data_IF_295321296766
#
_entry.id   IF_295321296766
#
_cell.length_a   1.000
_cell.length_b   1.000
_cell.length_c   1.000
_cell.angle_alpha   90.00
_cell.angle_beta   90.00
_cell.angle_gamma   90.00
#
_symmetry.space_group_name_H-M   'P 1'
#
loop_
_entity.id
_entity.type
_entity.pdbx_description
1 polymer ?
#
# COMPACT_ATOMS: atom_id res chain seq x y z
N UNK A 1 -5.51 -24.49 36.09
CA UNK A 1 -5.96 -25.76 36.43
C UNK A 1 -6.79 -26.05 34.69
N UNK A 2 -6.53 -27.58 34.51
CA UNK A 2 -7.02 -27.94 33.41
C UNK A 2 -5.87 -27.68 32.19
N UNK A 3 -5.18 -28.30 31.41
CA UNK A 3 -5.01 -29.50 31.30
C UNK A 3 -6.09 -30.19 30.92
N UNK A 4 -6.16 -30.97 29.71
CA UNK A 4 -6.47 -32.10 29.06
C UNK A 4 -6.48 -32.33 27.12
N UNK A 5 -5.55 -33.06 26.73
CA UNK A 5 -5.57 -33.49 25.26
C UNK A 5 -4.40 -33.70 24.97
N UNK A 6 -3.77 -34.56 25.00
CA UNK A 6 -2.70 -35.05 24.55
C UNK A 6 -2.81 -36.72 24.72
N UNK A 7 -3.76 -37.14 23.46
CA UNK A 7 -3.40 -38.45 23.16
C UNK A 7 -4.04 -39.02 21.70
N UNK A 8 -3.85 -39.03 20.96
CA UNK A 8 -4.06 -40.47 19.88
C UNK A 8 -2.68 -40.34 18.99
N UNK A 9 -1.44 -41.10 19.17
CA UNK A 9 -0.23 -41.76 18.61
C UNK A 9 0.08 -42.61 18.93
N UNK A 10 -0.11 -43.96 18.83
CA UNK A 10 0.51 -45.14 18.51
C UNK A 10 -0.09 -46.28 18.83
N UNK A 11 0.15 -47.19 17.61
CA UNK A 11 0.01 -48.52 17.54
C UNK A 11 0.05 -48.92 16.36
N UNK A 12 1.29 -49.60 15.83
CA UNK A 12 2.12 -50.13 14.59
C UNK A 12 1.21 -50.59 13.31
N UNK A 13 1.90 -50.88 12.09
CA UNK A 13 2.28 -52.07 11.79
C UNK A 13 3.08 -51.83 10.62
N UNK A 14 4.49 -52.66 10.25
CA UNK A 14 5.42 -53.05 9.45
C UNK A 14 5.01 -53.15 8.20
N UNK A 15 5.32 -52.51 7.15
CA UNK A 15 5.69 -52.56 5.58
C UNK A 15 6.92 -52.22 4.93
N UNK A 16 7.98 -53.08 4.67
CA UNK A 16 8.88 -52.67 3.83
C UNK A 16 8.79 -51.83 2.90
N UNK A 17 9.97 -51.05 2.00
CA UNK A 17 9.68 -50.03 1.37
C UNK A 17 11.13 -50.16 0.69
N UNK A 18 11.90 -50.77 -0.56
CA UNK A 18 13.05 -50.55 -1.12
C UNK A 18 12.96 -49.03 -1.28
N UNK A 19 14.59 -48.53 -0.91
CA UNK A 19 15.01 -47.28 -1.19
C UNK A 19 15.82 -47.78 -2.63
N UNK A 20 15.68 -46.83 -3.75
CA UNK A 20 16.65 -46.93 -4.96
C UNK A 20 17.53 -45.92 -4.86
N UNK A 21 18.55 -46.04 -5.10
CA UNK A 21 19.81 -44.83 -4.95
C UNK A 21 19.95 -44.13 -5.69
N UNK A 22 20.34 -42.68 -4.70
CA UNK A 22 20.52 -41.00 -5.71
C UNK A 22 21.62 -41.46 -6.58
N UNK A 23 21.88 -40.37 -7.53
CA UNK A 23 22.58 -40.36 -8.28
C UNK A 23 22.42 -40.59 -9.76
N UNK A 24 21.52 -39.51 -10.60
CA UNK A 24 21.62 -39.57 -11.84
C UNK A 24 20.39 -38.42 -12.50
N UNK A 25 19.60 -38.04 -11.61
CA UNK A 25 18.85 -36.77 -12.02
C UNK A 25 19.08 -35.13 -11.86
N UNK A 26 20.31 -35.06 -11.71
CA UNK A 26 20.86 -33.38 -11.66
C UNK A 26 21.23 -33.85 -12.99
N UNK A 27 22.10 -34.11 -13.92
CA UNK A 27 22.27 -33.83 -15.41
C UNK A 27 21.47 -33.16 -16.39
N UNK A 28 20.37 -33.95 -16.55
CA UNK A 28 19.35 -33.40 -17.42
C UNK A 28 18.47 -32.36 -17.01
N UNK A 29 18.71 -31.41 -16.22
CA UNK A 29 17.84 -30.15 -15.57
C UNK A 29 18.80 -28.39 -15.77
N UNK A 30 20.02 -29.07 -16.51
CA UNK A 30 21.04 -28.30 -17.00
C UNK A 30 20.50 -27.65 -17.87
N UNK A 31 20.48 -28.50 -19.02
CA UNK A 31 20.56 -28.57 -20.46
C UNK A 31 19.04 -27.65 -20.92
N UNK A 32 17.92 -27.71 -19.78
CA UNK A 32 16.95 -27.41 -20.02
C UNK A 32 16.74 -25.61 -19.94
N UNK A 33 17.47 -25.17 -18.70
CA UNK A 33 17.58 -23.67 -18.56
C UNK A 33 18.14 -22.81 -19.59
N UNK A 34 19.41 -23.07 -19.84
CA UNK A 34 20.09 -22.44 -20.92
C UNK A 34 19.29 -22.08 -22.31
N UNK A 35 18.33 -22.69 -22.97
CA UNK A 35 17.67 -22.92 -23.75
C UNK A 35 16.72 -21.44 -23.53
N UNK A 36 16.21 -21.72 -22.45
CA UNK A 36 15.07 -20.86 -22.02
C UNK A 36 15.86 -19.16 -21.83
N UNK A 37 17.22 -19.22 -21.30
CA UNK A 37 17.71 -17.80 -21.05
C UNK A 37 18.09 -17.39 -22.97
N UNK A 38 18.33 -18.49 -23.66
CA UNK A 38 18.53 -17.41 -25.02
C UNK A 38 17.24 -17.11 -25.91
N UNK A 39 16.43 -17.67 -25.27
CA UNK A 39 14.80 -17.41 -26.70
C UNK A 39 14.05 -16.01 -25.72
N UNK A 40 14.58 -15.78 -24.51
CA UNK A 40 13.97 -14.80 -24.23
C UNK A 40 14.56 -13.38 -24.28
N UNK A 41 16.14 -13.37 -24.68
CA UNK A 41 17.17 -12.23 -24.97
C UNK A 41 16.92 -12.22 -26.63
N UNK A 42 16.78 -13.49 -27.76
CA UNK A 42 16.37 -12.94 -29.27
C UNK A 42 14.76 -12.43 -29.40
N UNK A 43 13.76 -12.17 -28.21
CA UNK A 43 12.49 -11.94 -28.59
C UNK A 43 12.61 -10.68 -28.56
N UNK A 44 13.54 -9.71 -28.41
CA UNK A 44 13.62 -8.23 -27.87
C UNK A 44 14.20 -7.43 -29.23
N UNK A 45 14.08 -8.12 -30.19
CA UNK A 45 15.02 -7.57 -31.35
C UNK A 45 13.97 -7.19 -32.43
N UNK A 46 12.69 -7.31 -32.78
CA UNK A 46 11.83 -6.66 -33.83
C UNK A 46 10.62 -6.14 -33.36
N UNK A 47 10.99 -4.47 -33.17
CA UNK A 47 10.57 -3.57 -33.52
C UNK A 47 9.77 -3.48 -34.66
N UNK A 48 8.21 -3.17 -34.29
CA UNK A 48 6.89 -3.28 -35.48
C UNK A 48 6.90 -1.73 -35.45
N UNK A 49 6.65 -0.53 -36.72
CA UNK A 49 6.96 0.67 -36.89
C UNK A 49 5.39 1.18 -36.04
N UNK A 50 5.15 2.10 -35.36
CA UNK A 50 4.22 3.22 -34.30
C UNK A 50 3.11 3.35 -35.75
N UNK A 51 2.31 2.87 -36.40
CA UNK A 51 1.02 3.69 -36.58
C UNK A 51 0.57 5.29 -36.30
N UNK A 52 0.98 6.30 -36.22
CA UNK A 52 0.70 8.18 -35.76
C UNK A 52 -1.01 7.74 -36.28
N UNK A 53 -1.55 7.25 -35.05
CA UNK A 53 -3.04 8.11 -35.17
C UNK A 53 -3.09 9.31 -34.33
N UNK A 54 -3.51 10.56 -34.85
CA UNK A 54 -3.24 11.63 -33.99
C UNK A 54 -5.09 11.74 -33.36
N UNK A 55 -4.84 11.26 -31.65
CA UNK A 55 -5.89 11.62 -31.17
C UNK A 55 -5.73 12.75 -30.31
N UNK A 56 -7.04 13.70 -30.79
CA UNK A 56 -7.09 15.18 -30.05
C UNK A 56 -6.69 14.95 -29.04
N UNK A 57 -6.32 15.16 -28.04
CA UNK A 57 -6.08 15.12 -26.81
C UNK A 57 -7.07 16.34 -26.28
N UNK A 58 -8.16 15.85 -25.71
CA UNK A 58 -8.56 17.29 -24.42
C UNK A 58 -8.04 17.71 -23.99
N UNK A 59 -8.03 19.00 -23.80
CA UNK A 59 -7.25 19.99 -23.49
C UNK A 59 -7.11 20.04 -21.88
N UNK A 60 -6.10 20.47 -21.51
CA UNK A 60 -5.44 20.61 -20.04
C UNK A 60 -6.38 21.00 -18.93
N UNK A 61 -6.84 19.84 -17.89
CA UNK A 61 -7.59 20.36 -16.65
C UNK A 61 -6.74 20.66 -15.49
N UNK A 62 -7.16 21.64 -14.78
CA UNK A 62 -6.72 22.21 -13.44
C UNK A 62 -5.26 21.14 -12.65
N UNK A 63 -4.35 22.00 -12.34
CA UNK A 63 -3.78 21.55 -11.05
C UNK A 63 -4.15 20.49 -10.32
N UNK A 64 -3.15 19.47 -10.12
CA UNK A 64 -3.56 17.82 -9.68
C UNK A 64 -3.53 17.37 -8.68
N UNK A 65 -4.77 17.73 -7.55
CA UNK A 65 -4.80 17.44 -6.29
C UNK A 65 -3.80 16.29 -5.75
N UNK A 66 -3.28 16.99 -4.65
CA UNK A 66 -2.27 16.34 -3.80
C UNK A 66 -3.29 14.80 -3.81
N UNK A 67 -3.06 13.30 -4.29
CA UNK A 67 -3.37 12.49 -4.08
C UNK A 67 -2.37 11.46 -3.90
N UNK A 68 -2.78 10.37 -2.52
CA UNK A 68 -1.59 9.79 -2.06
C UNK A 68 -2.08 8.26 -1.78
N UNK A 69 -2.18 7.31 -2.24
CA UNK A 69 -2.12 6.00 -2.06
C UNK A 69 -1.61 5.45 -0.61
N UNK A 70 -2.33 4.96 0.43
CA UNK A 70 -1.59 4.33 1.89
C UNK A 70 -1.62 3.14 1.34
N UNK A 71 -0.29 2.25 1.01
CA UNK A 71 -0.07 0.36 1.47
C UNK A 71 0.12 0.72 3.13
N UNK A 72 0.40 -1.02 2.95
CA UNK A 72 0.33 -1.59 4.01
C UNK A 72 1.94 -2.39 3.58
N UNK A 73 2.75 -2.82 4.38
CA UNK A 73 3.82 -3.95 4.36
C UNK A 73 2.62 -5.18 4.58
N UNK A 74 2.08 -5.13 5.62
CA UNK A 74 1.12 -6.66 5.92
C UNK A 74 -0.51 -5.83 6.41
N UNK A 75 -0.81 -6.27 6.83
CA UNK A 75 -2.11 -7.01 7.75
C UNK A 75 -1.75 -6.15 9.44
N UNK A 76 -2.26 -5.78 9.97
CA UNK A 76 -1.96 -5.16 11.24
C UNK A 76 -1.09 -4.22 11.79
N UNK A 77 -0.41 -3.71 10.74
CA UNK A 77 0.60 -2.40 10.96
C UNK A 77 0.18 -1.21 11.39
N UNK A 78 -0.92 -1.20 11.95
CA UNK A 78 -1.63 0.21 11.84
C UNK A 78 -2.04 1.56 10.77
N UNK A 79 -2.00 1.17 9.64
CA UNK A 79 -2.41 1.45 8.72
C UNK A 79 -3.27 2.97 8.85
N UNK A 80 -4.56 2.10 9.05
CA UNK A 80 -5.99 2.99 10.12
C UNK A 80 -5.27 4.00 10.87
N UNK A 81 -4.53 4.04 11.88
CA UNK A 81 -3.78 4.50 12.71
C UNK A 81 -3.32 5.72 12.09
N UNK A 82 -2.19 5.50 11.58
CA UNK A 82 -1.07 6.09 11.10
C UNK A 82 -2.30 7.22 9.98
N UNK A 83 -3.13 6.48 8.85
CA UNK A 83 -3.76 7.46 7.89
C UNK A 83 -4.83 8.36 9.23
N UNK A 84 -4.95 8.17 9.67
CA UNK A 84 -5.58 9.78 10.38
C UNK A 84 -4.74 10.06 11.60
N UNK A 85 -4.00 9.59 11.29
CA UNK A 85 -2.18 10.83 11.83
C UNK A 85 -2.06 11.86 10.46
N UNK A 86 -1.58 11.60 9.77
CA UNK A 86 -1.54 12.02 8.29
C UNK A 86 -2.61 12.80 7.90
N UNK A 87 -3.98 12.44 8.07
CA UNK A 87 -5.33 13.56 7.85
C UNK A 87 -5.14 14.61 8.57
N UNK A 88 -4.97 14.17 10.61
CA UNK A 88 -4.81 15.50 10.87
C UNK A 88 -3.62 16.18 10.77
N UNK A 89 -2.23 15.35 10.16
CA UNK A 89 -1.41 16.77 9.72
C UNK A 89 -1.71 17.43 8.63
N UNK A 90 -2.26 16.73 7.68
CA UNK A 90 -2.83 17.75 6.48
C UNK A 90 -3.64 18.39 6.69
N UNK A 91 -4.27 18.16 7.39
CA UNK A 91 -5.89 19.73 7.53
C UNK A 91 -5.33 20.67 8.40
N UNK A 92 -4.02 20.43 9.45
CA UNK A 92 -3.92 20.86 10.38
C UNK A 92 -2.68 22.52 9.39
N UNK A 93 -3.03 23.41 8.96
CA UNK A 93 -1.21 24.23 8.33
C UNK A 93 -0.41 24.39 9.28
N UNK A 94 0.67 24.58 8.69
CA UNK A 94 1.80 25.02 9.41
C UNK A 94 1.11 26.40 10.21
N UNK A 95 1.51 26.93 11.36
CA UNK A 95 1.63 28.10 12.29
C UNK A 95 1.59 29.57 11.44
N UNK A 96 2.51 29.47 10.28
CA UNK A 96 2.46 30.75 9.50
C UNK A 96 1.06 31.17 8.76
N UNK A 97 0.12 29.89 8.21
CA UNK A 97 -1.16 29.63 7.51
C UNK A 97 -2.27 29.59 8.33
N UNK A 98 -3.01 30.40 8.20
CA UNK A 98 -4.30 30.55 8.57
C UNK A 98 -5.67 29.68 7.84
N UNK A 99 -5.11 29.13 6.20
CA UNK A 99 -6.69 28.74 5.91
C UNK A 99 -6.44 26.91 6.24
N UNK A 100 -7.59 26.76 6.17
CA UNK A 100 -7.51 25.70 6.26
C UNK A 100 -7.48 24.43 4.78
N UNK A 101 -7.08 23.20 5.47
CA UNK A 101 -6.82 22.54 4.06
C UNK A 101 -8.11 21.31 3.91
N UNK A 102 -8.64 21.80 3.13
CA UNK A 102 -9.34 20.14 2.71
C UNK A 102 -8.57 18.46 2.62
N UNK A 103 -9.30 18.06 2.84
CA UNK A 103 -8.71 16.42 3.03
C UNK A 103 -9.89 15.01 2.89
N UNK A 104 -9.41 14.69 2.18
CA UNK A 104 -10.64 13.17 1.96
C UNK A 104 -10.08 11.97 1.89
N UNK A 105 -10.64 11.66 2.68
CA UNK A 105 -10.35 10.35 2.91
C UNK A 105 -11.39 9.11 2.05
N UNK A 106 -10.85 8.04 1.45
CA UNK A 106 -11.49 7.37 0.56
C UNK A 106 -10.81 5.75 0.66
N UNK A 107 -11.69 5.02 1.78
CA UNK A 107 -11.34 3.16 1.48
C UNK A 107 -12.15 2.47 0.60
N UNK A 108 -11.78 1.99 -0.35
CA UNK A 108 -12.40 1.53 -2.04
C UNK A 108 -12.60 -0.03 -1.36
N UNK A 109 -12.06 -0.63 -0.29
CA UNK A 109 -12.28 -1.64 0.28
C UNK A 109 -12.04 -1.89 1.50
N UNK A 110 -13.17 -2.62 2.35
CA UNK A 110 -13.39 -2.64 3.50
C UNK A 110 -13.99 -4.08 3.86
N UNK A 111 -13.18 -5.01 4.76
CA UNK A 111 -13.89 -6.08 5.34
C UNK A 111 -13.60 -6.02 6.74
N UNK A 112 -15.30 -6.40 7.78
CA UNK A 112 -15.02 -6.21 9.11
C UNK A 112 -14.60 -4.63 9.34
N UNK A 113 -15.36 -4.65 10.53
CA UNK A 113 -14.94 -3.33 11.42
C UNK A 113 -15.20 -1.77 10.83
N UNK A 114 -14.53 -0.78 10.97
CA UNK A 114 -15.04 0.36 9.87
C UNK A 114 -14.32 1.38 10.53
N UNK A 115 -13.12 1.51 9.54
CA UNK A 115 -12.02 2.32 9.06
C UNK A 115 -12.03 3.37 9.01
N UNK A 116 -13.23 4.27 8.30
CA UNK A 116 -14.01 5.15 8.26
C UNK A 116 -14.67 6.03 9.12
N UNK A 117 -15.13 4.99 9.88
CA UNK A 117 -15.68 5.39 11.33
C UNK A 117 -14.64 5.65 12.39
N UNK A 118 -13.59 4.72 12.36
CA UNK A 118 -12.55 5.16 13.26
C UNK A 118 -11.61 6.39 12.55
N UNK A 119 -11.47 6.35 11.56
CA UNK A 119 -10.82 8.34 11.39
C UNK A 119 -11.96 9.19 11.40
N UNK A 120 -13.02 9.34 11.07
CA UNK A 120 -14.12 10.33 12.10
C UNK A 120 -13.77 10.75 13.15
N UNK A 121 -13.69 9.48 14.40
CA UNK A 121 -13.18 9.37 15.48
C UNK A 121 -12.26 10.02 16.09
N UNK A 122 -10.96 9.96 15.15
CA UNK A 122 -10.09 10.15 15.22
C UNK A 122 -8.92 11.53 14.31
N UNK A 123 -9.84 11.89 13.40
CA UNK A 123 -9.38 12.64 12.90
C UNK A 123 -10.18 13.81 11.89
N UNK A 124 -11.21 14.59 13.47
CA UNK A 124 -12.52 15.16 12.90
C UNK A 124 -12.52 16.33 12.34
N UNK A 125 -11.23 16.67 11.96
CA UNK A 125 -11.06 17.74 10.87
C UNK A 125 -10.88 17.15 9.41
N UNK A 126 -11.12 15.99 8.63
CA UNK A 126 -11.24 15.21 7.81
C UNK A 126 -12.62 16.18 7.26
N UNK A 127 -12.31 16.39 6.05
CA UNK A 127 -13.27 16.94 5.15
C UNK A 127 -14.42 16.17 4.85
N UNK A 128 -13.77 14.95 4.04
CA UNK A 128 -14.98 13.59 3.63
C UNK A 128 -14.07 12.31 3.92
N UNK A 129 -15.02 11.44 4.29
CA UNK A 129 -14.50 10.23 4.83
C UNK A 129 -15.99 9.44 3.32
N UNK A 130 -15.13 8.44 2.87
CA UNK A 130 -15.52 6.97 2.12
C UNK A 130 -15.27 5.82 2.14
N UNK A 131 -16.51 5.10 2.33
CA UNK A 131 -16.25 3.45 2.04
C UNK A 131 -16.97 3.44 0.87
N UNK A 132 -15.94 2.56 -0.28
CA UNK A 132 -17.08 2.04 -1.60
C UNK A 132 -17.50 1.17 -1.24
N UNK A 133 -16.86 0.22 -1.08
CA UNK A 133 -17.55 -1.40 -0.66
C UNK A 133 -16.66 -1.76 0.13
N UNK A 134 -18.43 -2.31 1.14
CA UNK A 134 -18.08 -3.16 2.60
C UNK A 134 -18.33 -4.36 2.57
N UNK A 135 -17.83 -5.32 3.23
CA UNK A 135 -18.44 -6.52 3.77
C UNK A 135 -18.37 -7.01 5.21
N UNK A 136 -19.31 -7.59 5.90
CA UNK A 136 -18.81 -7.37 7.44
C UNK A 136 -17.67 -8.51 8.03
N UNK A 137 -17.79 -9.32 7.09
CA UNK A 137 -16.66 -10.83 7.51
C UNK A 137 -15.29 -10.18 7.60
N UNK A 138 -14.78 -10.33 8.83
CA UNK A 138 -13.28 -9.99 9.44
C UNK A 138 -12.28 -10.84 8.02
N UNK A 139 -12.35 -10.91 7.15
CA UNK A 139 -11.47 -11.53 6.12
C UNK A 139 -11.08 -10.91 5.04
N UNK A 140 -9.91 -11.42 4.23
CA UNK A 140 -9.21 -10.52 2.88
C UNK A 140 -10.48 -10.30 2.19
N UNK A 141 -10.57 -9.42 1.46
CA UNK A 141 -11.97 -9.04 0.39
C UNK A 141 -12.23 -9.97 -0.31
N UNK A 142 -11.46 -10.74 -0.68
CA UNK A 142 -11.58 -11.97 -1.95
C UNK A 142 -12.78 -13.14 -1.19
N UNK A 143 -11.67 -13.27 -0.01
CA UNK A 143 -12.89 -14.54 0.93
C UNK A 143 -14.39 -13.87 1.60
N UNK A 144 -13.75 -12.38 2.01
CA UNK A 144 -15.06 -11.37 2.59
C UNK A 144 -16.28 -11.47 1.53
N UNK A 145 -15.77 -11.19 -0.01
CA UNK A 145 -16.58 -11.22 -0.76
C UNK A 145 -17.64 -12.79 -0.94
N UNK A 146 -16.74 -14.06 -1.54
CA UNK A 146 -17.46 -15.21 -1.46
C UNK A 146 -18.34 -15.47 -0.23
N UNK A 147 -17.85 -15.07 0.97
CA UNK A 147 -18.44 -16.04 2.09
C UNK A 147 -20.14 -14.94 2.02
N UNK A 148 -19.65 -14.24 2.29
CA UNK A 148 -21.22 -13.06 1.99
C UNK A 148 -22.06 -13.21 0.42
N UNK A 149 -21.84 -14.22 -0.82
CA UNK A 149 -22.32 -13.65 -2.04
C UNK A 149 -21.89 -12.34 -2.38
N UNK A 150 -21.25 -11.64 -2.08
CA UNK A 150 -21.20 -10.38 -3.20
C UNK A 150 -19.99 -9.63 -3.30
N UNK A 151 -19.50 -10.40 -4.75
CA UNK A 151 -19.26 -9.95 -5.32
C UNK A 151 -18.71 -8.84 -5.94
N UNK A 152 -17.54 -8.02 -6.26
CA UNK A 152 -17.24 -6.66 -6.61
C UNK A 152 -16.15 -7.31 -7.28
N UNK A 153 -15.95 -7.02 -9.21
CA UNK A 153 -15.02 -7.04 -9.51
C UNK A 153 -14.04 -5.62 -9.51
N UNK A 154 -12.54 -5.95 -10.17
CA UNK A 154 -11.58 -4.85 -10.55
C UNK A 154 -12.52 -3.99 -11.19
N UNK A 155 -12.45 -3.33 -12.00
CA UNK A 155 -13.41 -2.46 -12.93
C UNK A 155 -14.02 -1.77 -12.27
N UNK A 156 -15.39 -2.71 -11.90
CA UNK A 156 -16.55 -2.16 -10.72
C UNK A 156 -15.50 -1.47 -9.49
N UNK A 157 -14.44 -1.76 -8.69
CA UNK A 157 -13.69 -1.01 -7.71
C UNK A 157 -13.10 0.34 -8.24
N UNK A 158 -12.90 0.10 -9.92
CA UNK A 158 -12.24 1.27 -10.28
C UNK A 158 -12.65 2.36 -10.82
N UNK A 159 -14.04 1.74 -11.26
CA UNK A 159 -15.09 2.93 -11.73
C UNK A 159 -15.78 3.73 -11.16
N UNK A 160 -16.14 2.72 -9.72
CA UNK A 160 -16.78 3.49 -8.64
C UNK A 160 -15.40 4.44 -7.96
N UNK A 161 -14.29 4.44 -7.79
CA UNK A 161 -13.21 5.30 -7.23
C UNK A 161 -13.48 6.75 -8.39
N UNK A 162 -13.26 6.49 -9.45
CA UNK A 162 -13.00 7.26 -10.47
C UNK A 162 -13.84 8.07 -10.33
N UNK A 163 -15.53 7.52 -10.42
CA UNK A 163 -16.48 7.98 -10.38
C UNK A 163 -16.60 9.46 -8.79
N UNK A 164 -16.43 8.69 -7.57
CA UNK A 164 -15.82 9.39 -6.72
C UNK A 164 -14.71 10.34 -6.34
N UNK A 165 -13.60 10.44 -7.08
CA UNK A 165 -12.89 11.05 -7.03
C UNK A 165 -13.20 12.23 -8.06
N UNK A 166 -14.21 12.42 -8.98
CA UNK A 166 -14.61 13.30 -9.53
C UNK A 166 -16.02 14.13 -9.13
N UNK A 167 -16.17 13.34 -8.08
CA UNK A 167 -17.14 14.12 -7.18
C UNK A 167 -16.32 15.15 -6.27
N UNK A 168 -14.92 14.90 -5.38
CA UNK A 168 -14.55 15.89 -5.05
C UNK A 168 -14.04 17.09 -5.18
N UNK A 169 -14.53 18.53 -4.54
CA UNK A 169 -14.50 19.94 -5.27
C UNK A 169 -12.89 20.03 -6.08
N UNK A 170 -12.82 20.06 -7.42
CA UNK A 170 -12.17 20.76 -7.77
C UNK A 170 -11.80 22.15 -7.75
N UNK A 171 -12.99 22.89 -7.13
CA UNK A 171 -13.11 24.75 -7.20
C UNK A 171 -13.69 24.88 -6.02
N UNK A 172 -13.50 26.35 -5.43
CA UNK A 172 -14.08 26.65 -4.20
C UNK A 172 -15.43 27.00 -4.99
N UNK A 173 -16.28 27.24 -3.97
CA UNK A 173 -17.78 27.55 -3.74
C UNK A 173 -18.03 29.01 -5.36
N UNK A 174 -16.59 29.63 -5.62
CA UNK A 174 -16.31 31.01 -6.16
C UNK A 174 -15.57 30.61 -7.91
N UNK A 175 -15.67 29.44 -8.01
CA UNK A 175 -15.21 28.91 -9.00
C UNK A 175 -14.12 29.35 -9.54
N UNK A 176 -13.23 29.41 -8.52
CA UNK A 176 -11.60 29.71 -8.32
C UNK A 176 -11.02 28.27 -8.13
N UNK A 177 -9.76 27.95 -9.07
CA UNK A 177 -9.17 26.73 -8.67
C UNK A 177 -8.86 26.18 -7.55
N UNK A 178 -9.10 24.88 -6.82
CA UNK A 178 -9.25 24.44 -5.56
C UNK A 178 -8.17 25.27 -4.56
N UNK A 179 -7.94 25.95 -3.82
CA UNK A 179 -6.93 26.61 -3.18
C UNK A 179 -5.62 25.68 -2.85
N UNK A 180 -4.07 25.91 -2.86
CA UNK A 180 -3.16 25.16 -2.70
C UNK A 180 -3.22 23.87 -1.15
N UNK A 181 -4.34 24.11 -0.98
CA UNK A 181 -4.71 23.29 0.06
C UNK A 181 -6.27 22.36 0.20
N UNK A 182 -5.60 21.55 -0.64
CA UNK A 182 -6.73 19.99 -0.81
C UNK A 182 -5.89 19.02 -0.86
N UNK A 183 -5.88 17.84 -0.36
CA UNK A 183 -5.56 16.13 -0.37
C UNK A 183 -6.47 15.28 -0.67
N UNK A 184 -6.44 13.95 -1.26
CA UNK A 184 -6.69 12.89 -1.14
C UNK A 184 -5.78 11.85 -0.55
N UNK A 185 -6.64 11.42 0.30
CA UNK A 185 -6.06 9.73 1.24
C UNK A 185 -6.76 8.73 0.34
N UNK A 186 -6.12 7.53 -0.20
CA UNK A 186 -6.71 6.35 -0.63
C UNK A 186 -6.00 5.40 0.28
N UNK A 187 -6.90 5.19 1.05
CA UNK A 187 -6.73 3.67 1.94
C UNK A 187 -6.58 2.40 1.60
N UNK A 188 -5.77 1.20 1.38
CA UNK A 188 -5.88 0.44 0.33
C UNK A 188 -6.39 -0.88 1.63
N UNK A 189 -6.61 -1.80 1.20
CA UNK A 189 -7.23 -3.39 2.32
C UNK A 189 -6.29 -4.65 2.21
N UNK A 190 -5.54 -4.33 3.41
CA UNK A 190 -4.49 -5.43 3.44
C UNK A 190 -2.91 -4.94 3.63
N UNK A 191 -2.28 -6.30 3.11
CA UNK A 191 -0.59 -5.33 2.03
C UNK A 191 -0.73 -5.47 0.62
N UNK A 192 0.32 -5.00 0.44
CA UNK A 192 0.20 -4.81 -1.08
C UNK A 192 0.35 -5.48 -1.89
N UNK A 193 0.37 -6.59 -1.60
CA UNK A 193 -0.03 -8.02 -2.13
C UNK A 193 -0.74 -8.53 -1.94
N UNK A 194 -1.83 -8.39 -0.94
CA UNK A 194 -3.27 -8.49 -0.87
C UNK A 194 -4.03 -8.72 -1.75
N UNK A 195 -5.26 -10.42 -1.75
CA UNK A 195 -5.85 -10.18 -3.21
C UNK A 195 -6.99 -8.88 -2.63
N UNK A 196 -7.73 -8.38 -4.32
CA UNK A 196 -8.94 -7.27 -4.15
C UNK A 196 -10.23 -8.34 -4.41
N UNK A 197 -11.19 -8.05 -4.39
CA UNK A 197 -12.52 -8.74 -4.03
C UNK A 197 -13.34 -9.30 -4.47
N UNK A 198 -12.28 -9.67 -5.33
CA UNK A 198 -12.72 -9.83 -7.20
C UNK A 198 -13.61 -11.69 -6.96
N UNK A 199 -14.70 -11.76 -8.54
CA UNK A 199 -15.73 -12.29 -8.44
C UNK A 199 -15.96 -14.00 -8.51
N UNK A 200 -17.29 -14.44 -8.43
CA UNK A 200 -17.46 -15.71 -8.90
C UNK A 200 -17.84 -16.09 -10.74
N UNK A 201 -17.93 -14.60 -11.21
CA UNK A 201 -17.75 -15.00 -12.82
C UNK A 201 -16.32 -14.33 -13.34
N UNK A 202 -15.12 -14.11 -12.24
CA UNK A 202 -14.12 -14.73 -12.23
C UNK A 202 -13.24 -16.11 -12.72
N UNK A 203 -14.25 -17.10 -12.90
CA UNK A 203 -13.83 -18.20 -13.74
C UNK A 203 -13.48 -18.24 -15.37
N UNK A 204 -13.82 -17.24 -15.78
CA UNK A 204 -12.96 -16.36 -17.18
C UNK A 204 -11.99 -15.51 -16.65
N UNK A 205 -10.98 -15.48 -17.72
CA UNK A 205 -9.55 -15.55 -17.29
C UNK A 205 -9.84 -13.55 -17.75
N UNK A 206 -10.82 -12.52 -17.90
CA UNK A 206 -10.51 -11.71 -18.10
C UNK A 206 -9.65 -10.72 -17.56
N UNK A 207 -8.51 -11.45 -16.06
CA UNK A 207 -7.55 -10.99 -15.51
C UNK A 207 -6.55 -11.48 -15.90
N UNK A 208 -6.58 -12.85 -16.45
CA UNK A 208 -5.63 -13.79 -17.50
C UNK A 208 -6.13 -13.92 -18.57
N UNK A 209 -5.14 -12.78 -19.48
CA UNK A 209 -5.29 -12.52 -20.91
C UNK A 209 -5.41 -13.80 -21.79
N UNK A 210 -4.90 -15.16 -21.49
CA UNK A 210 -4.95 -16.74 -21.95
C UNK A 210 -6.25 -17.19 -20.71
N UNK A 211 -6.24 -18.82 -21.82
CA UNK A 211 -7.37 -19.60 -20.81
C UNK A 211 -6.49 -20.28 -19.50
N UNK A 212 -5.97 -20.19 -19.19
CA UNK A 212 -4.57 -20.81 -18.30
C UNK A 212 -4.49 -20.36 -16.50
N UNK A 213 -5.24 -19.05 -16.67
CA UNK A 213 -5.13 -18.69 -15.13
C UNK A 213 -6.84 -18.19 -14.08
N UNK A 214 -6.22 -18.35 -12.85
CA UNK A 214 -7.39 -17.98 -12.03
C UNK A 214 -7.67 -16.51 -11.26
N UNK A 215 -8.81 -16.60 -10.39
CA UNK A 215 -9.03 -15.16 -10.26
C UNK A 215 -8.49 -14.02 -8.87
N UNK A 216 -9.03 -12.95 -8.96
CA UNK A 216 -8.50 -11.55 -7.73
C UNK A 216 -7.31 -11.24 -8.88
N UNK A 217 -7.16 -9.93 -8.64
CA UNK A 217 -5.66 -9.47 -8.73
C UNK A 217 -5.44 -8.74 -7.45
N UNK A 218 -3.91 -8.62 -7.47
CA UNK A 218 -3.22 -8.02 -5.61
C UNK A 218 -3.74 -6.44 -5.81
N UNK A 219 -3.82 -5.89 -4.52
CA UNK A 219 -3.83 -4.56 -4.53
C UNK A 219 -3.31 -3.69 -4.90
N UNK A 220 -1.63 -3.75 -5.22
CA UNK A 220 -0.45 -3.85 -6.25
C UNK A 220 -0.88 -3.51 -7.26
N UNK A 221 -1.97 -3.91 -8.09
CA UNK A 221 -1.99 -4.57 -9.61
C UNK A 221 -3.34 -3.89 -9.97
N UNK A 222 -4.57 -3.49 -8.67
CA UNK A 222 -5.80 -3.66 -9.09
C UNK A 222 -5.15 -1.00 -9.15
N UNK A 223 -4.42 -1.07 -8.26
CA UNK A 223 -4.79 0.60 -8.11
C UNK A 223 -3.48 0.83 -9.11
N UNK A 224 -2.61 0.01 -9.94
CA UNK A 224 -1.74 0.60 -11.19
C UNK A 224 -1.99 2.11 -11.45
N UNK A 225 -3.20 2.10 -12.27
CA UNK A 225 -3.72 3.00 -13.10
C UNK A 225 -3.31 4.58 -12.02
N UNK A 226 -3.54 4.59 -11.26
CA UNK A 226 -3.27 6.09 -10.42
C UNK A 226 -1.93 6.00 -10.36
N UNK A 227 -0.91 5.27 -9.90
CA UNK A 227 0.39 4.85 -9.66
C UNK A 227 1.22 6.32 -10.49
N UNK A 228 1.00 6.59 -11.65
CA UNK A 228 2.09 8.29 -11.89
C UNK A 228 1.24 9.23 -11.42
N UNK A 229 -0.44 9.53 -10.93
CA UNK A 229 -0.82 10.43 -10.46
C UNK A 229 -1.09 10.38 -8.79
N UNK A 230 -0.40 9.68 -8.36
CA UNK A 230 -0.57 9.43 -6.29
C UNK A 230 0.75 9.17 -6.16
N UNK A 231 1.33 9.40 -5.01
CA UNK A 231 2.43 9.52 -4.30
C UNK A 231 1.93 8.62 -3.31
N UNK A 232 2.99 7.35 -3.13
CA UNK A 232 2.13 6.41 -2.60
C UNK A 232 3.19 6.33 -1.27
N UNK A 233 2.05 6.61 -0.12
CA UNK A 233 2.93 6.10 1.13
C UNK A 233 2.48 4.89 1.90
N UNK A 234 4.02 4.22 1.96
CA UNK A 234 4.21 2.85 2.76
C UNK A 234 3.71 2.89 4.22
N UNK A 235 3.07 2.03 4.85
CA UNK A 235 3.02 1.00 6.28
C UNK A 235 3.71 0.54 6.39
N UNK A 236 5.11 0.68 6.99
CA UNK A 236 5.89 -0.72 6.89
C UNK A 236 5.64 -0.93 8.27
N UNK A 237 6.23 -2.42 8.40
CA UNK A 237 5.87 -3.44 9.51
C UNK A 237 7.24 -2.51 11.08
N UNK A 238 6.86 -2.01 12.34
CA UNK A 238 7.72 -2.28 13.31
C UNK A 238 8.30 -3.11 14.04
N UNK A 239 7.82 -4.46 13.73
CA UNK A 239 7.72 -5.60 14.31
C UNK A 239 8.87 -6.56 14.36
N UNK A 240 9.52 -6.79 15.35
CA UNK A 240 10.34 -8.07 14.65
C UNK A 240 10.11 -8.76 13.26
N UNK A 241 11.03 -8.76 12.46
CA UNK A 241 11.47 -9.07 11.26
C UNK A 241 10.38 -8.46 9.96
N UNK A 242 9.93 -7.09 10.76
CA UNK A 242 8.84 -5.92 10.38
C UNK A 242 9.86 -5.22 8.91
N UNK A 243 11.49 -5.50 9.11
CA UNK A 243 12.51 -4.45 7.76
C UNK A 243 11.84 -5.49 6.46
N UNK A 244 12.39 -7.10 6.72
CA UNK A 244 12.53 -7.95 5.28
C UNK A 244 10.82 -7.57 4.94
N UNK A 245 9.71 -7.39 5.61
CA UNK A 245 8.15 -7.47 5.15
C UNK A 245 8.28 -6.34 4.42
N UNK A 246 8.95 -5.20 5.34
CA UNK A 246 8.66 -3.74 4.78
C UNK A 246 9.12 -3.85 3.25
N UNK A 247 10.99 -3.84 3.09
CA UNK A 247 11.73 -4.28 2.12
C UNK A 247 10.98 -4.65 0.87
N UNK A 248 10.70 -5.82 1.07
CA UNK A 248 9.26 -6.68 -0.21
C UNK A 248 8.52 -5.83 -0.56
N UNK A 249 7.85 -5.29 0.40
CA UNK A 249 6.28 -4.75 -0.26
C UNK A 249 7.28 -3.45 -0.62
N UNK A 250 8.02 -2.92 -0.47
CA UNK A 250 8.67 -1.92 -1.35
C UNK A 250 9.01 -2.15 -2.73
N UNK A 251 9.63 -2.92 -2.97
CA UNK A 251 10.39 -3.68 -4.18
C UNK A 251 8.70 -4.21 -5.35
N UNK A 252 7.61 -4.83 -3.85
CA UNK A 252 6.91 -4.92 -4.95
C UNK A 252 5.81 -3.73 -5.73
N UNK A 253 5.57 -2.95 -4.78
CA UNK A 253 5.67 -1.41 -5.64
C UNK A 253 6.50 -0.62 -6.54
N UNK A 254 7.43 -0.86 -6.39
CA UNK A 254 8.78 -0.35 -7.56
C UNK A 254 8.49 -1.31 -8.75
N UNK A 255 8.60 -2.53 -9.11
CA UNK A 255 8.26 -3.24 -9.39
C UNK A 255 7.03 -2.92 -10.46
N UNK A 256 5.97 -2.48 -9.97
CA UNK A 256 4.59 -2.16 -10.66
C UNK A 256 4.64 -0.58 -10.54
N UNK A 257 6.08 0.41 -10.77
CA UNK A 257 6.03 1.51 -11.27
C UNK A 257 5.47 2.29 -10.15
N UNK A 258 5.05 2.43 -9.16
CA UNK A 258 4.66 3.20 -8.00
C UNK A 258 5.95 4.10 -7.82
N UNK A 259 5.27 5.34 -7.56
CA UNK A 259 6.40 6.60 -6.81
C UNK A 259 5.88 6.46 -5.54
N UNK A 260 7.14 5.69 -4.53
CA UNK A 260 7.08 5.52 -2.89
C UNK A 260 7.60 7.03 -2.66
N UNK A 261 6.83 8.01 -2.44
CA UNK A 261 6.98 9.16 -1.13
C UNK A 261 7.84 9.04 0.00
N UNK A 262 7.55 7.90 0.56
CA UNK A 262 7.71 7.52 2.20
C UNK A 262 7.27 6.23 2.53
N UNK A 263 8.11 6.37 3.76
CA UNK A 263 7.53 4.44 5.26
C UNK A 263 7.13 5.53 6.18
N UNK A 264 6.22 4.96 6.64
CA UNK A 264 5.26 5.31 7.87
C UNK A 264 5.78 3.77 9.00
N UNK A 265 5.91 4.01 10.26
CA UNK A 265 6.22 3.17 11.13
C UNK A 265 5.56 2.92 12.21
N UNK A 266 5.06 2.29 13.06
CA UNK A 266 5.07 2.41 14.39
C UNK A 266 5.92 1.72 15.30
N UNK A 267 6.76 1.95 16.25
CA UNK A 267 7.77 1.35 16.87
C UNK A 267 6.83 0.39 17.42
N UNK A 268 7.38 -0.94 17.87
CA UNK A 268 6.96 -1.54 18.88
C UNK A 268 7.76 -2.50 19.62
N UNK A 269 7.16 -2.67 21.27
CA UNK A 269 7.83 -3.73 22.00
C UNK A 269 8.32 -2.10 23.13
N UNK A 270 8.15 -2.28 24.51
CA UNK A 270 8.43 -1.92 25.84
C UNK A 270 10.01 -1.99 26.09
N UNK A 271 10.31 -1.07 25.93
CA UNK A 271 12.03 -0.84 26.40
C UNK A 271 12.72 0.25 25.84
N UNK A 272 13.67 0.89 26.60
CA UNK A 272 14.95 2.10 26.12
C UNK A 272 15.47 1.50 25.17
N UNK A 273 15.45 0.65 24.15
CA UNK A 273 16.49 0.46 22.67
C UNK A 273 15.89 1.79 22.17
N UNK A 274 16.88 2.85 22.51
CA UNK A 274 17.11 4.16 22.55
C UNK A 274 17.07 4.10 20.93
N UNK A 275 17.08 3.74 20.01
CA UNK A 275 16.90 3.97 18.57
C UNK A 275 15.88 2.12 18.06
N UNK A 276 15.43 3.44 17.08
CA UNK A 276 14.23 2.73 16.23
C UNK A 276 14.92 2.05 15.48
N UNK A 277 15.30 0.49 15.77
CA UNK A 277 16.25 -0.35 14.27
C UNK A 277 15.42 -0.81 13.16
N UNK A 278 14.11 -0.53 13.58
CA UNK A 278 13.05 -0.98 12.00
C UNK A 278 13.66 0.13 10.95
N UNK A 279 13.28 1.34 11.89
CA UNK A 279 13.80 2.82 10.82
C UNK A 279 15.01 2.81 10.43
N UNK A 280 15.71 2.55 10.99
CA UNK A 280 17.16 3.12 10.88
C UNK A 280 17.86 2.00 9.74
N UNK A 281 17.69 0.56 9.81
CA UNK A 281 17.89 -0.51 9.03
C UNK A 281 17.16 0.06 7.39
N UNK A 282 16.19 0.35 7.54
CA UNK A 282 15.20 0.91 6.30
C UNK A 282 16.11 2.39 5.15
N UNK A 283 16.69 3.67 6.52
CA UNK A 283 17.07 4.53 5.96
C UNK A 283 18.91 4.18 5.61
N UNK A 284 19.32 3.27 6.39
CA UNK A 284 20.76 2.71 5.67
C UNK A 284 20.67 1.98 4.87
N UNK A 285 19.89 0.75 4.09
CA UNK A 285 19.24 0.26 3.33
C UNK A 285 19.26 1.25 2.07
N UNK A 286 17.92 2.17 2.26
CA UNK A 286 18.05 3.13 0.89
C UNK A 286 18.79 4.10 0.77
N UNK A 287 19.40 4.94 1.41
CA UNK A 287 20.78 5.64 1.53
C UNK A 287 21.84 4.52 0.52
N UNK A 288 22.24 3.14 0.93
CA UNK A 288 23.23 2.42 0.24
C UNK A 288 22.59 2.06 -1.42
N UNK A 289 21.42 1.99 -1.65
CA UNK A 289 21.11 1.56 -2.95
C UNK A 289 21.26 3.24 -4.00
N UNK A 290 21.00 4.66 -3.35
CA UNK A 290 20.58 5.87 -3.59
C UNK A 290 22.10 6.01 -4.86
N UNK A 291 23.38 5.53 -4.45
CA UNK A 291 24.68 4.86 -5.06
C UNK A 291 24.60 4.08 -5.61
N UNK A 292 23.95 3.17 -5.97
CA UNK A 292 24.00 2.27 -7.15
C UNK A 292 22.85 2.39 -8.42
N UNK A 293 21.75 2.59 -7.92
CA UNK A 293 20.62 2.40 -8.86
C UNK A 293 20.03 3.52 -9.13
N UNK A 294 20.09 4.21 -10.68
CA UNK A 294 20.13 5.13 -11.32
C UNK A 294 18.39 5.65 -11.69
N UNK A 295 17.48 4.08 -11.31
CA UNK A 295 16.17 4.07 -12.04
C UNK A 295 15.08 4.76 -10.72
N UNK A 296 15.51 4.92 -9.49
CA UNK A 296 14.79 4.68 -8.36
C UNK A 296 15.09 6.88 -7.64
N UNK A 297 16.41 7.17 -8.27
CA UNK A 297 17.09 8.46 -7.70
C UNK A 297 16.02 9.62 -7.71
N UNK A 298 14.87 9.76 -8.59
CA UNK A 298 13.76 10.55 -8.93
C UNK A 298 12.39 10.50 -7.61
N UNK A 299 12.97 9.46 -7.14
CA UNK A 299 11.62 9.12 -5.82
C UNK A 299 12.01 9.94 -4.73
N UNK A 300 11.12 10.79 -4.26
CA UNK A 300 11.17 11.17 -2.65
C UNK A 300 12.14 10.23 -1.95
N UNK A 301 11.84 9.26 -1.43
CA UNK A 301 12.37 8.48 -0.51
C UNK A 301 13.34 8.02 -0.50
N UNK A 302 14.34 8.39 -1.88
CA UNK A 302 16.19 8.39 -2.19
C UNK A 302 16.73 9.42 -1.87
N UNK A 303 15.96 10.69 -2.11
CA UNK A 303 16.03 12.03 -1.55
C UNK A 303 16.42 12.69 -0.63
N UNK A 304 15.98 12.21 0.54
CA UNK A 304 15.95 12.83 1.95
C UNK A 304 15.30 11.06 2.81
N UNK A 305 16.02 10.13 3.03
CA UNK A 305 15.91 9.06 3.74
C UNK A 305 15.30 9.10 5.50
N UNK A 306 16.32 10.99 5.96
CA UNK A 306 16.07 10.59 7.50
C UNK A 306 14.15 11.56 7.72
N UNK A 307 13.94 12.47 6.44
CA UNK A 307 12.47 12.81 6.15
C UNK A 307 11.25 11.93 6.13
N UNK A 308 11.77 11.16 4.57
CA UNK A 308 10.94 9.91 4.19
C UNK A 308 10.66 8.89 5.12
N UNK A 309 11.05 8.45 5.41
CA UNK A 309 11.26 7.14 6.04
C UNK A 309 11.38 7.36 7.99
N UNK A 310 9.84 7.73 8.56
CA UNK A 310 10.21 7.88 9.98
C UNK A 310 8.94 7.12 10.95
N UNK A 311 9.62 6.57 12.13
CA UNK A 311 8.59 6.30 12.93
C UNK A 311 7.89 6.88 14.01
N UNK A 312 6.92 6.56 14.36
CA UNK A 312 5.69 6.96 15.04
C UNK A 312 6.05 5.96 16.58
N UNK A 313 6.16 6.69 17.66
CA UNK A 313 5.88 5.91 19.13
C UNK A 313 5.09 4.49 19.12
N UNK A 314 5.23 3.95 20.11
CA UNK A 314 4.53 2.58 20.61
C UNK A 314 2.89 3.09 20.99
N UNK A 315 1.50 2.45 19.87
CA UNK A 315 0.93 2.54 21.04
C UNK A 315 0.65 2.38 22.35
N UNK A 316 -0.42 3.35 22.64
CA UNK A 316 -1.06 2.89 24.38
C UNK A 316 -1.38 1.78 24.29
N UNK A 317 -1.62 0.94 25.24
CA UNK A 317 -2.28 -0.36 25.58
C UNK A 317 -3.39 0.01 25.73
N UNK A 318 -4.38 -0.91 24.68
CA UNK A 318 -5.96 -0.81 25.19
C UNK A 318 -5.94 -0.61 26.46
N UNK A 319 -7.60 -0.50 27.19
CA UNK A 319 -8.51 0.58 25.77
C UNK A 319 -8.24 1.75 26.20
N UNK A 320 -7.28 2.37 26.56
CA UNK A 320 -6.71 3.76 26.18
C UNK A 320 -7.22 4.96 24.73
N UNK A 321 -7.45 5.86 24.83
CA UNK A 321 -8.13 6.31 24.05
C UNK A 321 -6.72 7.25 23.26
N UNK A 322 -6.55 6.92 21.81
CA UNK A 322 -5.66 7.89 20.89
C UNK A 322 -5.50 9.08 21.02
N UNK A 323 -6.20 9.97 21.57
CA UNK A 323 -6.52 11.12 21.60
C UNK A 323 -4.79 12.04 22.46
N UNK A 324 -4.72 11.39 23.43
CA UNK A 324 -3.40 12.39 24.03
C UNK A 324 -2.37 11.44 23.09
N UNK A 325 -2.12 10.53 22.73
CA UNK A 325 -1.18 10.04 21.95
C UNK A 325 -0.94 11.02 20.22
N UNK A 326 -2.08 11.21 19.47
CA UNK A 326 -2.21 11.97 18.12
C UNK A 326 -1.93 13.53 19.24
N UNK A 327 -2.26 13.93 20.18
CA UNK A 327 -1.73 15.19 20.67
C UNK A 327 -0.63 15.73 21.16
N UNK A 328 0.25 14.11 21.41
CA UNK A 328 1.46 14.21 22.01
C UNK A 328 2.65 15.37 21.23
N UNK A 329 3.63 15.93 22.03
CA UNK A 329 4.55 16.53 20.81
C UNK A 329 5.70 16.08 19.63
N UNK A 330 5.95 14.41 20.27
CA UNK A 330 6.54 13.60 18.97
C UNK A 330 5.60 13.60 17.77
N UNK A 331 4.37 13.28 18.15
CA UNK A 331 3.32 12.32 16.75
C UNK A 331 3.29 13.41 16.16
N UNK A 332 2.82 14.80 16.71
CA UNK A 332 2.05 16.06 15.99
C UNK A 332 3.76 16.63 14.97
N UNK A 333 4.50 16.74 15.48
CA UNK A 333 6.03 17.51 14.91
C UNK A 333 6.52 16.20 13.82
N UNK A 334 6.62 14.86 14.22
CA UNK A 334 6.56 13.93 13.19
C UNK A 334 5.88 13.76 11.96
N UNK A 335 4.17 13.91 12.32
CA UNK A 335 3.69 13.88 11.08
C UNK A 335 3.67 15.09 10.69
N UNK A 336 3.59 16.09 11.19
CA UNK A 336 3.48 17.35 10.53
C UNK A 336 4.73 17.88 9.44
N UNK A 337 5.82 17.19 9.87
CA UNK A 337 6.95 17.31 9.52
C UNK A 337 6.78 16.58 7.90
N UNK A 338 6.44 15.34 8.22
CA UNK A 338 6.65 14.30 7.46
C UNK A 338 5.34 14.84 6.50
N UNK A 339 4.06 15.48 6.73
CA UNK A 339 3.14 15.95 5.78
C UNK A 339 3.71 17.21 4.84
N UNK A 340 4.05 18.31 5.97
CA UNK A 340 3.99 19.61 5.08
C UNK A 340 5.42 19.47 4.59
N UNK A 341 6.14 19.57 5.31
CA UNK A 341 8.02 19.63 4.59
C UNK A 341 8.76 18.24 3.77
N UNK A 342 7.92 17.20 3.53
CA UNK A 342 7.88 16.07 2.76
C UNK A 342 7.02 16.01 1.86
N UNK A 343 6.04 15.24 2.07
CA UNK A 343 4.50 14.68 1.07
C UNK A 343 4.64 15.88 0.15
N UNK A 344 4.41 16.92 0.81
CA UNK A 344 3.24 18.24 0.28
C UNK A 344 4.71 18.75 -1.31
N UNK A 345 5.87 18.92 -0.59
CA UNK A 345 6.38 19.51 -1.17
C UNK A 345 7.34 18.63 -2.02
N UNK A 346 7.07 17.71 -2.37
CA UNK A 346 7.20 16.80 -3.37
C UNK A 346 6.46 17.18 -4.28
N UNK A 347 5.02 17.05 -4.17
CA UNK A 347 3.94 17.19 -5.13
C UNK A 347 4.22 18.74 -6.02
N UNK A 348 4.38 19.30 -5.10
CA UNK A 348 4.92 20.95 -5.73
C UNK A 348 5.84 20.92 -6.97
N UNK A 349 6.81 19.85 -6.61
CA UNK A 349 7.83 19.93 -7.82
C UNK A 349 7.57 19.08 -8.87
N UNK A 350 6.42 18.14 -8.97
CA UNK A 350 5.70 17.56 -10.14
C UNK A 350 4.93 18.23 -11.09
#
# INVERSE_FOLDING_TARGET
>A
MRRVLWDLARTSSSLSRHVPPQGLAYANQRHRLERVCSDVAAARLHSTPARQHSEDHPKSLSSPVPTHLIFGANTDVGKTVLTAGLLQAAATPPESNNDSFSTHYIKPLQCGGSDEGFVLRNASCVTSTKTLFRWETPASPHVAARMENKPVSDEQVMQALHSYLQTIPRKDKYGTVPSKFSSIWIETAGGVLSPSSSSPDNNSTWHSKDSSGSGWVTQGDLYRPLGEKAAVVLVGDGRLGGISVTLCSLEALWRRGYTVAGVLLLRYGEGDYAEDVNQRALQEHITGLAGTDSFHRASPLFQDPERSIVSLPVLPPEPVPLTDWYSSSEVKRTLSSFVHEHLFQHWEGK
#
